data_IF_175910141002
#
_entry.id   IF_175910141002
#
_cell.length_a   1.000
_cell.length_b   1.000
_cell.length_c   1.000
_cell.angle_alpha   90.00
_cell.angle_beta   90.00
_cell.angle_gamma   90.00
#
_symmetry.space_group_name_H-M   'P 1'
#
loop_
_entity.id
_entity.type
_entity.pdbx_description
1 polymer ?
#
# COMPACT_ATOMS: atom_id res chain seq x y z
N UNK A 1 9.79 -11.67 4.18
CA UNK A 1 9.32 -10.41 3.18
C UNK A 1 9.94 -9.23 4.51
N UNK A 2 10.74 -8.55 4.82
CA UNK A 2 10.73 -7.08 5.00
C UNK A 2 9.98 -5.72 4.21
N UNK A 3 9.53 -5.20 4.80
CA UNK A 3 8.99 -3.94 4.00
C UNK A 3 9.72 -2.51 4.98
N UNK A 4 10.26 -1.53 3.55
CA UNK A 4 10.75 -0.42 4.68
C UNK A 4 10.40 0.82 3.96
N UNK A 5 9.71 1.64 4.20
CA UNK A 5 9.65 2.92 3.43
C UNK A 5 9.56 4.08 4.11
N UNK A 6 9.83 5.45 3.76
CA UNK A 6 9.62 6.72 4.01
C UNK A 6 8.78 7.31 4.53
N UNK A 7 6.99 6.79 3.53
CA UNK A 7 5.91 6.93 3.79
C UNK A 7 5.22 7.30 5.41
N UNK A 8 4.57 8.04 5.62
CA UNK A 8 3.86 8.52 7.00
C UNK A 8 3.27 7.24 7.88
N UNK A 9 2.59 6.10 7.05
CA UNK A 9 1.68 5.49 6.99
C UNK A 9 2.11 4.42 6.14
N UNK A 10 0.88 3.23 6.69
CA UNK A 10 1.03 1.73 5.66
C UNK A 10 -0.52 1.39 5.66
N UNK A 11 -1.41 1.09 4.67
CA UNK A 11 -2.50 0.62 4.75
C UNK A 11 -2.29 -0.70 4.49
N UNK A 12 -3.02 -1.23 5.76
CA UNK A 12 -3.12 -2.85 5.50
C UNK A 12 -4.25 -3.41 5.54
N UNK A 13 -4.59 -4.32 3.99
CA UNK A 13 -5.76 -4.99 3.49
C UNK A 13 -5.19 -6.44 3.18
N UNK A 14 -6.19 -7.24 4.51
CA UNK A 14 -5.69 -8.27 4.16
C UNK A 14 -6.56 -9.54 3.00
N UNK A 15 -7.13 -8.68 2.21
CA UNK A 15 -7.29 -9.58 0.81
C UNK A 15 -9.15 -9.64 1.29
N UNK A 16 -9.96 -9.17 1.77
CA UNK A 16 -11.08 -9.60 2.67
C UNK A 16 -12.53 -9.21 1.56
N UNK A 17 -12.02 -8.77 0.21
CA UNK A 17 -13.51 -8.71 -1.58
C UNK A 17 -12.55 -9.35 -2.32
N UNK A 18 -12.02 -10.54 -1.91
CA UNK A 18 -11.30 -10.86 -3.58
C UNK A 18 -12.06 -11.59 -4.12
N UNK A 19 -12.70 -12.79 -3.46
CA UNK A 19 -13.67 -13.98 -3.93
C UNK A 19 -14.82 -12.96 -4.84
N UNK A 20 -15.35 -13.76 -6.05
CA UNK A 20 -15.84 -13.47 -6.87
C UNK A 20 -14.91 -12.77 -8.10
N UNK A 21 -13.62 -12.17 -8.02
CA UNK A 21 -13.10 -11.65 -9.25
C UNK A 21 -12.14 -13.16 -9.97
N UNK A 22 -11.77 -12.27 -11.27
CA UNK A 22 -11.01 -13.45 -12.27
C UNK A 22 -10.13 -14.77 -11.65
N UNK A 23 -10.35 -15.95 -12.76
CA UNK A 23 -9.53 -16.81 -12.51
C UNK A 23 -7.99 -16.29 -12.62
N UNK A 24 -7.06 -16.18 -11.78
CA UNK A 24 -5.68 -15.88 -11.49
C UNK A 24 -4.96 -16.54 -12.21
N UNK A 25 -3.72 -16.68 -11.63
CA UNK A 25 -2.46 -17.32 -12.85
C UNK A 25 -2.23 -18.88 -12.74
N UNK A 26 -2.17 -19.80 -12.97
CA UNK A 26 -2.08 -20.81 -13.52
C UNK A 26 -3.27 -21.64 -12.86
N UNK A 27 -4.47 -20.71 -13.42
CA UNK A 27 -5.54 -21.07 -13.34
C UNK A 27 -6.08 -21.40 -11.62
N UNK A 28 -5.55 -20.35 -11.01
CA UNK A 28 -6.03 -20.24 -9.82
C UNK A 28 -7.30 -19.27 -9.18
N UNK A 29 -8.03 -19.90 -8.36
CA UNK A 29 -8.85 -19.07 -7.57
C UNK A 29 -8.60 -18.17 -6.89
N UNK A 30 -8.29 -17.28 -6.98
CA UNK A 30 -8.55 -16.34 -5.51
C UNK A 30 -9.54 -15.89 -4.72
N UNK A 31 -9.74 -16.43 -3.46
CA UNK A 31 -10.70 -16.52 -2.97
C UNK A 31 -10.22 -15.59 -1.11
N UNK A 32 -11.24 -14.91 -1.18
CA UNK A 32 -10.87 -13.96 -0.07
C UNK A 32 -9.93 -14.65 1.16
N UNK A 33 -8.60 -13.49 1.54
CA UNK A 33 -7.64 -13.41 2.22
C UNK A 33 -6.46 -14.49 1.39
N UNK A 34 -6.93 -14.52 -0.12
CA UNK A 34 -5.90 -14.96 -0.97
C UNK A 34 -4.08 -14.09 -0.93
N UNK A 35 -4.38 -12.79 -0.32
CA UNK A 35 -3.14 -11.91 -0.88
C UNK A 35 -3.52 -10.68 0.53
N UNK A 36 -2.48 -10.37 0.44
CA UNK A 36 -2.46 -9.43 1.36
C UNK A 36 -1.91 -7.76 0.55
N UNK A 37 -2.07 -6.48 0.90
CA UNK A 37 -1.34 -5.52 0.35
C UNK A 37 -0.97 -4.45 1.48
N UNK A 38 0.46 -3.88 0.97
CA UNK A 38 0.94 -3.12 1.83
C UNK A 38 1.26 -1.72 1.65
N UNK A 39 0.58 -1.17 1.48
CA UNK A 39 0.36 -0.09 0.38
C UNK A 39 0.80 1.54 1.51
N UNK A 40 2.24 1.67 1.03
CA UNK A 40 3.01 2.87 2.33
C UNK A 40 2.40 4.18 1.40
N UNK A 41 2.05 5.14 2.25
CA UNK A 41 1.39 6.47 1.63
C UNK A 41 1.16 7.85 2.80
N UNK A 42 0.72 8.64 2.49
CA UNK A 42 0.22 9.51 3.62
C UNK A 42 -1.00 8.93 4.43
N UNK A 43 -1.66 9.13 5.42
CA UNK A 43 -3.09 8.74 5.93
C UNK A 43 -4.54 9.03 5.16
N UNK A 44 -4.92 8.28 5.34
CA UNK A 44 -6.33 8.26 4.32
C UNK A 44 -6.73 9.60 4.98
N UNK A 45 -7.46 10.41 4.14
CA UNK A 45 -8.00 11.77 4.08
C UNK A 45 -7.18 12.98 4.85
N UNK A 46 -5.91 12.81 4.72
CA UNK A 46 -5.03 13.64 5.07
C UNK A 46 -4.99 15.39 4.48
N UNK A 47 -5.57 15.36 3.33
CA UNK A 47 -6.03 16.56 2.92
C UNK A 47 -7.46 17.62 3.95
N UNK A 48 -7.71 16.68 4.66
CA UNK A 48 -9.09 17.26 5.46
C UNK A 48 -8.28 17.23 6.84
N UNK A 49 -7.81 16.64 7.47
CA UNK A 49 -7.34 16.47 8.80
C UNK A 49 -5.97 17.69 8.91
N UNK A 50 -6.26 18.83 9.69
CA UNK A 50 -4.99 19.77 9.88
C UNK A 50 -4.22 18.71 10.23
N UNK A 51 -4.16 18.16 11.34
CA UNK A 51 -3.16 17.45 12.43
C UNK A 51 -2.52 16.11 11.39
N UNK A 52 -2.70 15.95 10.35
CA UNK A 52 -1.58 14.83 9.48
C UNK A 52 -0.96 15.72 8.32
N UNK A 53 0.23 15.24 8.37
CA UNK A 53 0.86 15.68 7.18
C UNK A 53 0.16 15.81 5.76
N UNK A 54 0.20 17.13 5.53
CA UNK A 54 -0.48 17.78 4.25
C UNK A 54 -0.05 16.91 3.41
N UNK A 55 -0.41 16.66 2.20
CA UNK A 55 -0.10 15.77 0.89
C UNK A 55 -0.06 16.81 -0.39
N UNK A 56 -0.10 17.86 0.19
CA UNK A 56 -0.05 18.84 -1.41
C UNK A 56 1.21 19.39 -1.92
N UNK A 57 1.15 19.31 -3.12
CA UNK A 57 2.78 19.76 -3.37
C UNK A 57 2.54 20.83 -4.20
N UNK A 58 3.37 21.64 -3.99
CA UNK A 58 3.28 22.64 -4.75
C UNK A 58 4.35 23.09 -6.04
N UNK A 59 3.52 24.10 -6.52
CA UNK A 59 4.22 24.48 -7.95
C UNK A 59 6.04 24.60 -7.88
N UNK A 60 6.50 23.88 -8.88
CA UNK A 60 8.37 23.63 -8.58
C UNK A 60 8.86 22.71 -7.55
N UNK A 61 7.77 22.24 -6.61
CA UNK A 61 9.03 21.99 -5.41
C UNK A 61 8.53 20.19 -6.32
N UNK A 62 9.64 18.89 -5.76
CA UNK A 62 9.75 17.75 -6.19
C UNK A 62 8.97 16.98 -5.27
N UNK A 63 8.40 16.10 -5.63
CA UNK A 63 7.93 14.99 -4.42
C UNK A 63 9.06 13.70 -4.79
N UNK A 64 9.01 13.37 -3.92
CA UNK A 64 9.78 11.47 -3.68
C UNK A 64 9.55 11.15 -2.84
N UNK A 65 9.40 9.67 -3.07
CA UNK A 65 8.80 8.72 -1.97
C UNK A 65 9.65 7.30 -1.94
N UNK A 66 10.29 6.54 -1.18
CA UNK A 66 10.58 5.57 -1.18
C UNK A 66 10.03 4.13 -0.65
N UNK A 67 10.04 3.24 -1.19
CA UNK A 67 9.45 1.86 -0.94
C UNK A 67 9.97 0.49 -1.06
N UNK A 68 10.78 0.04 -0.50
CA UNK A 68 11.59 -1.25 -0.08
C UNK A 68 10.80 -2.54 0.16
N UNK A 69 10.91 -3.51 -0.75
CA UNK A 69 10.12 -4.59 -0.55
C UNK A 69 12.02 -5.56 -0.22
N UNK A 70 12.12 -5.87 1.09
CA UNK A 70 13.11 -7.08 0.88
C UNK A 70 12.96 -8.48 1.21
N UNK A 71 13.17 -9.31 0.01
CA UNK A 71 12.87 -10.82 0.40
C UNK A 71 14.33 -11.65 0.66
N UNK A 72 14.21 -11.93 1.91
CA UNK A 72 14.99 -12.86 2.88
C UNK A 72 14.51 -14.48 3.09
N UNK A 73 15.70 -15.18 2.83
CA UNK A 73 15.61 -16.61 2.80
C UNK A 73 16.40 -17.16 4.22
N UNK A 74 15.37 -17.78 5.11
CA UNK A 74 16.18 -18.00 6.77
C UNK A 74 16.89 -19.05 6.14
#
# INVERSE_FOLDING_TARGET
MEVYSDSEGVQFYAGNFISGGPIGKDNTLYEDRCGICLETQYFPDSINNENFKSPILKAGDKYESTTIYKFIKK
#
